data_IF_082377630108
#
_entry.id   IF_082377630108
#
_cell.length_a   1.000
_cell.length_b   1.000
_cell.length_c   1.000
_cell.angle_alpha   90.00
_cell.angle_beta   90.00
_cell.angle_gamma   90.00
#
_symmetry.space_group_name_H-M   'P 1'
#
loop_
_entity.id
_entity.type
_entity.pdbx_description
1 polymer ?
#
# COMPACT_ATOMS: atom_id res chain seq x y z
N UNK A 1 8.56 8.94 -14.89
CA UNK A 1 7.96 7.63 -15.35
C UNK A 1 7.29 7.75 -14.51
N UNK A 2 5.98 6.51 -15.32
CA UNK A 2 4.86 6.36 -14.40
C UNK A 2 5.05 5.06 -14.33
N UNK A 3 4.28 4.94 -12.81
CA UNK A 3 4.45 2.87 -12.37
C UNK A 3 3.83 1.95 -12.89
N UNK A 4 2.24 3.09 -12.97
CA UNK A 4 1.21 2.36 -13.57
C UNK A 4 1.38 2.17 -15.16
N UNK A 5 2.13 2.60 -16.01
CA UNK A 5 2.24 1.97 -17.28
C UNK A 5 3.30 0.58 -17.67
N UNK A 6 3.64 0.05 -16.48
CA UNK A 6 4.33 -0.89 -16.41
C UNK A 6 3.63 -2.13 -16.09
N UNK A 7 3.87 -3.67 -16.99
CA UNK A 7 2.94 -4.90 -16.43
C UNK A 7 4.06 -5.08 -15.26
N UNK A 8 2.95 -5.84 -13.92
CA UNK A 8 3.55 -6.23 -12.98
C UNK A 8 3.98 -7.86 -13.05
N UNK A 9 4.70 -8.21 -13.59
CA UNK A 9 4.54 -10.00 -14.16
C UNK A 9 5.90 -10.21 -12.95
N UNK A 10 5.36 -11.42 -12.63
CA UNK A 10 6.22 -12.46 -11.57
C UNK A 10 6.64 -12.24 -10.85
N UNK A 11 6.82 -10.74 -10.57
CA UNK A 11 7.83 -10.66 -9.20
C UNK A 11 7.40 -9.87 -8.42
N UNK A 12 7.51 -9.78 -7.35
CA UNK A 12 6.90 -9.57 -5.93
C UNK A 12 7.33 -7.58 -6.00
N UNK A 13 6.03 -7.04 -5.79
CA UNK A 13 6.16 -5.81 -6.29
C UNK A 13 6.40 -5.33 -5.06
N UNK A 14 7.14 -3.73 -4.87
CA UNK A 14 7.27 -2.93 -3.60
C UNK A 14 5.92 -1.60 -4.18
N UNK A 15 5.26 -1.34 -3.51
CA UNK A 15 4.47 -0.27 -3.48
C UNK A 15 4.72 0.64 -1.85
N UNK A 16 4.84 1.94 -2.53
CA UNK A 16 4.09 2.87 -1.10
C UNK A 16 3.75 3.62 -1.44
N UNK A 17 2.40 3.96 -2.54
CA UNK A 17 1.97 5.03 -2.85
C UNK A 17 1.53 6.04 -2.40
N UNK A 18 1.08 7.03 -2.83
CA UNK A 18 0.47 8.53 -2.15
C UNK A 18 -1.13 8.28 -1.84
N UNK A 19 -1.86 8.35 -0.61
CA UNK A 19 -3.03 8.13 -0.05
C UNK A 19 -4.13 7.97 -1.50
N UNK A 20 -4.48 9.43 -2.22
CA UNK A 20 -5.43 9.02 -3.16
C UNK A 20 -5.27 7.38 -4.13
N UNK A 21 -3.77 7.11 -4.27
CA UNK A 21 -4.03 5.88 -5.44
C UNK A 21 -3.77 5.08 -5.09
N UNK A 22 -4.02 4.70 -3.64
CA UNK A 22 -3.89 3.04 -2.78
C UNK A 22 -5.25 2.75 -3.85
N UNK A 23 -6.78 3.04 -4.21
CA UNK A 23 -7.35 2.61 -5.00
C UNK A 23 -7.02 2.03 -6.22
N UNK A 24 -6.22 2.96 -6.64
CA UNK A 24 -5.87 2.66 -8.35
C UNK A 24 -4.42 1.31 -7.91
N UNK A 25 -3.81 1.10 -7.45
CA UNK A 25 -3.22 0.38 -6.84
C UNK A 25 -3.33 -0.73 -6.78
N UNK A 26 -4.76 -1.03 -5.84
CA UNK A 26 -5.18 -2.51 -5.85
C UNK A 26 -5.92 -2.83 -6.95
N UNK A 27 -6.59 -1.83 -7.71
CA UNK A 27 -7.18 -2.20 -9.18
C UNK A 27 -6.35 -2.70 -10.04
N UNK A 28 -5.05 -2.35 -9.98
CA UNK A 28 -3.67 -2.99 -10.64
C UNK A 28 -2.62 -4.04 -10.75
N UNK A 29 -3.14 -4.51 -9.31
CA UNK A 29 -3.06 -5.89 -8.43
C UNK A 29 -4.14 -6.50 -9.02
N UNK A 30 -5.46 -6.69 -9.24
CA UNK A 30 -6.33 -7.52 -9.41
C UNK A 30 -6.01 -7.69 -11.40
N UNK A 31 -5.68 -6.75 -12.01
CA UNK A 31 -5.62 -6.90 -13.26
C UNK A 31 -4.46 -7.32 -13.61
N UNK A 32 -3.69 -7.14 -13.47
CA UNK A 32 -1.96 -7.79 -13.76
C UNK A 32 -2.05 -8.66 -12.69
N UNK A 33 -2.98 -9.69 -12.14
CA UNK A 33 -2.87 -11.02 -11.45
C UNK A 33 -1.30 -10.65 -10.39
N UNK A 34 -0.90 -9.47 -10.07
CA UNK A 34 0.30 -9.28 -9.65
C UNK A 34 0.34 -9.25 -7.97
N UNK A 35 1.57 -10.53 -7.59
CA UNK A 35 1.88 -10.17 -5.78
C UNK A 35 2.42 -8.87 -5.31
N UNK A 36 1.76 -8.23 -4.16
CA UNK A 36 2.34 -6.82 -4.00
C UNK A 36 2.41 -6.73 -2.47
N UNK A 37 3.68 -6.00 -2.07
CA UNK A 37 3.93 -5.26 -0.67
C UNK A 37 3.61 -4.44 -1.04
N UNK A 38 2.64 -3.63 -0.31
CA UNK A 38 1.99 -2.28 -0.27
C UNK A 38 2.00 -1.83 1.04
N UNK A 39 2.52 -0.89 1.26
CA UNK A 39 3.00 0.14 2.17
C UNK A 39 1.38 0.99 1.94
N UNK A 40 0.53 1.26 2.98
CA UNK A 40 -0.49 1.93 2.95
C UNK A 40 -1.77 2.23 4.37
N UNK A 41 -1.93 2.92 4.96
CA UNK A 41 -3.34 3.26 6.25
C UNK A 41 -4.17 1.96 6.03
N UNK A 42 -3.78 1.63 7.48
CA UNK A 42 -4.97 0.48 7.89
C UNK A 42 -5.85 1.40 8.40
N UNK A 43 -7.36 2.02 7.43
CA UNK A 43 -8.21 2.61 7.75
C UNK A 43 -9.33 2.23 7.58
N UNK A 44 -10.17 1.44 8.46
CA UNK A 44 -11.38 0.83 8.27
C UNK A 44 -12.56 1.76 7.16
N UNK A 45 -12.43 3.04 7.58
CA UNK A 45 -13.53 3.98 7.13
C UNK A 45 -13.60 4.19 6.03
N UNK A 46 -12.25 3.92 4.99
CA UNK A 46 -11.94 4.37 3.47
C UNK A 46 -12.98 3.34 2.59
N UNK A 47 -13.15 3.68 1.66
CA UNK A 47 -13.76 2.75 0.48
C UNK A 47 -13.29 2.08 -0.28
N UNK A 48 -12.14 2.08 -0.32
CA UNK A 48 -10.81 0.79 -0.73
C UNK A 48 -10.55 0.39 -0.25
N UNK A 49 -11.01 -0.07 1.59
CA UNK A 49 -10.58 -0.97 2.32
C UNK A 49 -11.20 -2.55 2.16
N UNK A 50 -12.57 -2.06 1.69
CA UNK A 50 -12.54 -3.59 1.52
C UNK A 50 -11.86 -4.64 0.88
N UNK A 51 -11.47 -3.84 -0.73
CA UNK A 51 -10.98 -4.65 -1.46
C UNK A 51 -9.64 -4.78 -1.21
N UNK A 52 -8.58 -3.95 -0.56
CA UNK A 52 -7.41 -4.09 0.26
C UNK A 52 -7.37 -5.50 0.77
N UNK A 53 -8.35 -5.64 2.11
CA UNK A 53 -8.59 -6.96 2.72
C UNK A 53 -8.94 -7.89 2.27
N UNK A 54 -9.70 -7.82 0.63
CA UNK A 54 -10.00 -9.12 0.07
C UNK A 54 -8.91 -9.90 -0.69
N UNK A 55 -7.62 -8.98 -0.82
CA UNK A 55 -6.71 -9.10 -1.17
C UNK A 55 -5.67 -9.42 -0.58
N UNK A 56 -5.90 -9.27 0.86
CA UNK A 56 -4.43 -9.25 1.84
C UNK A 56 -4.31 -11.00 2.24
N UNK A 57 -2.87 -11.46 1.80
CA UNK A 57 -3.33 -12.94 2.19
C UNK A 57 -2.01 -13.64 3.20
N UNK A 58 -2.27 -12.27 4.34
CA UNK A 58 -1.45 -12.22 5.52
C UNK A 58 -1.85 -11.67 6.66
N UNK A 59 -1.62 -12.00 7.84
CA UNK A 59 -1.59 -10.40 8.94
C UNK A 59 -0.75 -9.22 8.30
N UNK A 60 -1.38 -8.32 8.38
CA UNK A 60 -1.18 -6.95 7.92
C UNK A 60 0.11 -6.38 8.85
N UNK A 61 1.70 -6.33 8.94
CA UNK A 61 2.16 -5.40 9.47
C UNK A 61 2.22 -4.53 9.82
N UNK A 62 1.47 -3.96 11.20
CA UNK A 62 2.25 -2.70 11.59
C UNK A 62 3.46 -1.47 11.86
N UNK A 63 3.37 -1.03 10.86
CA UNK A 63 4.33 0.22 11.16
C UNK A 63 5.08 0.62 12.55
N UNK A 64 5.83 0.28 13.38
CA UNK A 64 6.12 1.58 14.29
C UNK A 64 6.62 2.91 13.84
N UNK A 65 5.57 3.95 14.56
CA UNK A 65 5.50 5.25 14.58
C UNK A 65 7.23 5.35 14.48
N UNK A 66 7.83 5.89 13.50
CA UNK A 66 9.29 5.90 13.90
C UNK A 66 9.49 7.43 13.15
N UNK A 67 9.76 8.60 13.79
CA UNK A 67 10.23 10.01 12.83
C UNK A 67 10.86 9.70 12.07
N UNK A 68 11.88 9.02 11.93
CA UNK A 68 12.61 8.98 11.01
C UNK A 68 12.98 7.65 9.47
N UNK A 69 11.12 7.52 9.59
CA UNK A 69 10.72 6.75 8.63
C UNK A 69 10.07 7.39 7.47
N UNK A 70 9.65 8.56 7.61
CA UNK A 70 9.58 9.41 6.58
C UNK A 70 9.97 10.69 6.39
N UNK A 71 10.95 10.72 6.16
CA UNK A 71 12.01 11.81 5.83
C UNK A 71 11.97 12.04 3.78
N UNK A 72 11.25 12.38 3.38
CA UNK A 72 10.99 12.80 2.25
C UNK A 72 11.41 14.57 1.89
N UNK A 73 12.43 15.04 2.46
CA UNK A 73 12.35 16.15 2.39
C UNK A 73 11.70 17.50 3.63
N UNK A 74 11.80 18.68 3.86
CA UNK A 74 11.62 19.30 4.57
C UNK A 74 10.42 19.49 5.19
N UNK A 75 9.27 18.67 4.89
CA UNK A 75 7.86 18.20 5.42
C UNK A 75 8.06 17.43 6.52
N UNK A 76 8.48 17.87 7.71
CA UNK A 76 8.09 17.52 8.96
C UNK A 76 6.59 17.39 8.94
N UNK A 77 5.84 15.73 8.72
CA UNK A 77 4.25 15.60 9.08
C UNK A 77 4.24 16.03 10.24
N UNK A 78 3.46 16.88 10.95
CA UNK A 78 3.17 16.93 12.38
C UNK A 78 2.41 15.32 13.28
N UNK A 79 2.13 14.98 12.69
CA UNK A 79 2.09 13.46 13.30
C UNK A 79 2.01 12.29 12.78
N UNK A 80 3.00 11.53 12.61
CA UNK A 80 3.44 10.55 12.17
C UNK A 80 2.85 9.43 12.23
N UNK A 81 2.08 9.23 13.47
CA UNK A 81 1.08 8.28 14.29
C UNK A 81 -0.03 8.39 13.64
N UNK A 82 -0.81 9.59 13.60
CA UNK A 82 -2.42 9.35 12.58
C UNK A 82 -2.49 8.57 11.71
N UNK A 83 -1.19 8.40 10.70
CA UNK A 83 -1.12 7.65 9.74
C UNK A 83 -1.55 5.91 9.71
N UNK A 84 -0.81 5.65 10.70
CA UNK A 84 -1.15 4.12 11.00
C UNK A 84 -1.15 3.38 10.04
N UNK A 85 0.19 3.13 9.19
CA UNK A 85 0.67 2.12 8.21
C UNK A 85 1.08 1.30 8.56
N UNK A 86 0.58 0.55 7.61
CA UNK A 86 1.18 -0.89 7.69
C UNK A 86 1.19 -1.73 6.73
N UNK A 87 1.97 -2.19 6.18
CA UNK A 87 2.75 -3.18 5.46
C UNK A 87 1.81 -4.84 5.20
N UNK A 88 1.18 -4.27 3.75
CA UNK A 88 0.44 -5.77 3.53
C UNK A 88 0.68 -6.58 2.23
N UNK A 89 0.44 -7.77 2.63
CA UNK A 89 1.08 -8.57 1.30
C UNK A 89 -0.52 -8.68 0.53
N UNK A 90 -0.12 -8.61 -0.69
CA UNK A 90 -1.65 -8.55 -1.50
C UNK A 90 -1.31 -9.52 -2.24
N UNK A 91 -2.28 -10.51 -2.94
CA UNK A 91 -2.19 -11.38 -4.14
C UNK A 91 -4.09 -11.45 -4.34
N UNK A 92 -3.87 -11.19 -6.02
CA UNK A 92 -5.36 -11.94 -6.54
C UNK A 92 -5.19 -12.99 -5.96
N UNK A 93 -6.83 -13.46 -5.49
CA UNK A 93 -6.85 -14.60 -5.19
C UNK A 93 -6.94 -15.68 -6.69
N UNK A 94 -6.36 -16.90 -6.70
CA UNK A 94 -6.52 -17.74 -7.99
C UNK A 94 -7.79 -18.08 -7.92
#
# INVERSE_FOLDING_TARGET
MDAFSHRWNGSLVYAFPPIPLVAKVLRKILLDGARVILICPNWPKRSWYPLLRSLCIQQPLILPVRKDLLNQGPILHPDPGSLQLAAWILSPSS
#
